data_IF_934247741665
#
_entry.id   IF_934247741665
#
_cell.length_a   1.000
_cell.length_b   1.000
_cell.length_c   1.000
_cell.angle_alpha   90.00
_cell.angle_beta   90.00
_cell.angle_gamma   90.00
#
_symmetry.space_group_name_H-M   'P 1'
#
loop_
_entity.id
_entity.type
_entity.pdbx_description
1 polymer ?
#
# COMPACT_ATOMS: atom_id res chain seq x y z
N UNK A 1 1.52 6.14 21.03
CA UNK A 1 0.24 7.38 21.28
C UNK A 1 0.88 8.21 20.96
N UNK A 2 -0.02 9.36 20.27
CA UNK A 2 0.62 10.63 19.80
C UNK A 2 0.25 11.54 20.72
N UNK A 3 -0.60 11.30 21.67
CA UNK A 3 -1.34 12.12 22.68
C UNK A 3 0.28 12.64 23.54
N UNK A 4 1.37 12.00 23.24
CA UNK A 4 2.37 12.23 24.33
C UNK A 4 3.40 13.46 23.91
N UNK A 5 2.91 13.68 22.29
CA UNK A 5 4.16 14.69 21.99
C UNK A 5 3.53 15.97 22.31
N UNK A 6 4.43 17.24 23.30
CA UNK A 6 3.92 18.13 23.56
C UNK A 6 3.82 19.37 22.47
N UNK A 7 3.84 18.94 21.62
CA UNK A 7 3.94 20.44 20.63
C UNK A 7 2.91 19.63 19.41
N UNK A 8 1.72 18.49 19.55
CA UNK A 8 1.05 18.49 18.59
C UNK A 8 -0.26 19.01 18.73
N UNK A 9 -0.33 20.14 17.91
CA UNK A 9 -1.90 20.75 17.87
C UNK A 9 -2.99 19.87 16.94
N UNK A 10 -3.76 19.34 17.52
CA UNK A 10 -5.01 19.20 16.62
C UNK A 10 -6.32 20.09 16.26
N UNK A 11 -6.05 20.19 15.34
CA UNK A 11 -6.76 21.35 14.51
C UNK A 11 -7.89 20.89 13.83
N UNK A 12 -8.93 20.75 13.99
CA UNK A 12 -10.10 20.62 12.86
C UNK A 12 -10.44 21.38 12.35
N UNK A 13 -10.06 21.82 11.28
CA UNK A 13 -10.35 22.52 10.62
C UNK A 13 -11.17 21.97 8.78
N UNK A 14 -12.53 22.63 8.42
CA UNK A 14 -12.76 22.41 7.15
C UNK A 14 -11.92 23.33 6.33
N UNK A 15 -10.65 23.15 5.51
CA UNK A 15 -10.18 23.93 4.26
C UNK A 15 -10.87 24.01 3.64
N UNK A 16 -11.41 25.94 3.23
CA UNK A 16 -11.95 26.00 2.17
C UNK A 16 -10.93 26.24 1.21
N UNK A 17 -10.98 26.51 -0.52
CA UNK A 17 -10.25 26.41 -1.27
C UNK A 17 -9.18 28.18 -1.24
N UNK A 18 -9.29 28.89 -0.40
CA UNK A 18 -8.88 29.69 0.00
C UNK A 18 -7.11 29.90 0.71
N UNK A 19 -7.64 28.62 1.29
CA UNK A 19 -6.47 28.16 2.63
C UNK A 19 -5.74 27.96 2.49
N UNK A 20 -5.29 27.60 1.11
CA UNK A 20 -4.05 26.74 1.18
C UNK A 20 -2.64 27.53 0.67
N UNK A 21 -2.88 28.87 -0.07
CA UNK A 21 -2.30 30.01 -0.48
C UNK A 21 -1.87 30.40 0.62
N UNK A 22 -2.58 31.00 2.01
CA UNK A 22 -2.57 31.47 2.97
C UNK A 22 -1.56 30.45 4.00
N UNK A 23 -1.97 29.48 3.97
CA UNK A 23 -1.25 28.18 4.83
C UNK A 23 0.17 27.87 4.52
N UNK A 24 0.19 27.61 3.01
CA UNK A 24 2.00 28.02 2.27
C UNK A 24 2.76 29.15 2.92
N UNK A 25 1.96 29.96 3.60
CA UNK A 25 3.02 31.35 3.95
C UNK A 25 3.09 30.87 5.64
N UNK A 26 2.20 30.31 5.94
CA UNK A 26 2.57 30.23 7.57
C UNK A 26 3.29 29.13 7.82
N UNK A 27 3.37 27.66 7.05
CA UNK A 27 3.95 26.81 7.89
C UNK A 27 5.39 26.41 6.50
N UNK A 28 6.77 26.09 7.01
CA UNK A 28 7.60 25.43 6.04
C UNK A 28 7.31 24.56 6.07
N UNK A 29 6.80 23.34 5.84
CA UNK A 29 6.07 22.11 5.37
C UNK A 29 4.77 21.75 5.35
N UNK A 30 4.22 21.15 4.59
CA UNK A 30 2.71 20.82 4.37
C UNK A 30 2.82 20.01 4.00
N UNK A 31 2.58 18.48 5.09
CA UNK A 31 2.42 17.05 4.48
C UNK A 31 1.11 17.03 4.14
N UNK A 32 0.76 16.21 2.68
CA UNK A 32 -0.90 16.27 2.21
C UNK A 32 -1.10 15.34 1.80
N UNK A 33 -1.94 13.89 2.84
CA UNK A 33 -2.14 12.48 2.79
C UNK A 33 -3.40 12.65 2.14
N UNK A 34 -4.42 13.59 2.21
CA UNK A 34 -5.95 13.56 1.53
C UNK A 34 -5.87 13.27 0.06
N UNK A 35 -6.48 12.05 -0.22
CA UNK A 35 -6.61 11.82 -1.62
C UNK A 35 -7.53 12.14 -2.24
N UNK A 36 -8.57 12.85 -1.46
CA UNK A 36 -9.90 14.00 -2.21
C UNK A 36 -9.39 15.47 -2.08
N UNK A 37 -8.40 16.13 -1.31
CA UNK A 37 -8.31 17.71 -1.61
C UNK A 37 -8.14 17.72 -2.44
N UNK A 38 -8.60 18.81 -3.48
CA UNK A 38 -9.27 19.65 -4.08
C UNK A 38 -8.21 20.54 -4.86
N UNK A 39 -7.61 20.85 -4.22
CA UNK A 39 -6.24 21.82 -3.86
C UNK A 39 -5.20 21.21 -4.31
N UNK A 40 -4.80 20.52 -3.75
CA UNK A 40 -3.86 19.59 -4.23
C UNK A 40 -3.44 18.67 -5.36
N UNK A 41 -4.82 18.38 -5.18
CA UNK A 41 -5.06 17.70 -6.93
C UNK A 41 -4.88 19.03 -8.36
N UNK A 42 -4.86 20.33 -8.37
CA UNK A 42 -4.60 20.85 -9.26
C UNK A 42 -2.67 20.72 -8.94
N UNK A 43 -2.17 20.40 -7.89
CA UNK A 43 -0.68 20.41 -7.96
C UNK A 43 -0.34 18.72 -8.42
N UNK A 44 -1.20 18.45 -8.12
CA UNK A 44 -0.44 16.37 -8.37
C UNK A 44 -1.37 15.98 -9.29
N UNK A 45 -1.75 16.42 -10.28
CA UNK A 45 -2.08 15.70 -11.70
C UNK A 45 -1.71 14.88 -12.20
N UNK A 46 -0.23 15.25 -12.29
CA UNK A 46 0.60 13.99 -13.18
C UNK A 46 0.72 13.00 -12.70
N UNK A 47 0.22 11.93 -12.68
CA UNK A 47 -0.21 10.42 -12.02
C UNK A 47 0.18 9.35 -13.35
N UNK A 48 1.57 8.24 -13.18
CA UNK A 48 0.84 7.65 -14.05
C UNK A 48 -0.28 6.32 -13.22
N UNK A 49 -1.23 5.89 -13.74
CA UNK A 49 -2.37 5.25 -13.70
C UNK A 49 -2.66 3.99 -14.33
N UNK A 50 -3.32 2.89 -13.55
CA UNK A 50 -3.48 1.69 -13.99
C UNK A 50 -4.94 1.47 -13.40
N UNK A 51 -6.14 1.15 -14.26
CA UNK A 51 -7.39 0.63 -13.37
C UNK A 51 -6.80 -0.57 -13.49
N UNK A 52 -6.66 -2.12 -12.64
CA UNK A 52 -7.16 -3.46 -12.30
C UNK A 52 -8.26 -3.60 -12.74
N UNK A 53 -9.27 -3.50 -12.93
CA UNK A 53 -10.47 -3.68 -13.05
C UNK A 53 -11.01 -4.75 -12.13
N UNK A 54 -10.22 -4.57 -10.59
CA UNK A 54 -10.57 -5.49 -9.70
C UNK A 54 -11.05 -4.64 -8.43
N UNK A 55 -11.63 -5.70 -7.50
CA UNK A 55 -12.22 -5.35 -6.46
C UNK A 55 -11.45 -5.91 -5.49
N UNK A 56 -11.34 -5.15 -4.08
CA UNK A 56 -10.51 -6.15 -2.97
C UNK A 56 -11.67 -6.07 -2.04
N UNK A 57 -11.97 -7.08 -1.33
CA UNK A 57 -12.82 -7.36 -0.38
C UNK A 57 -12.27 -7.78 0.85
N UNK A 58 -12.64 -6.87 1.85
CA UNK A 58 -11.91 -7.11 3.55
C UNK A 58 -13.22 -7.51 4.57
N UNK A 59 -12.55 -8.74 4.74
CA UNK A 59 -13.44 -8.89 6.57
C UNK A 59 -12.47 -9.57 7.24
N UNK A 60 -12.83 -9.59 9.03
CA UNK A 60 -12.15 -10.46 9.35
C UNK A 60 -13.04 -11.77 9.97
N UNK A 61 -11.95 -12.97 10.01
CA UNK A 61 -12.56 -13.92 10.43
C UNK A 61 -12.20 -14.66 11.71
N UNK A 62 -13.11 -14.96 12.53
CA UNK A 62 -12.43 -15.16 13.90
C UNK A 62 -12.63 -16.89 13.87
N UNK A 63 -11.87 -17.50 14.44
CA UNK A 63 -11.70 -18.62 14.33
C UNK A 63 -10.82 -19.20 16.12
N UNK A 64 -11.12 -20.68 15.86
CA UNK A 64 -10.86 -21.19 16.86
C UNK A 64 -9.13 -21.10 17.32
N UNK A 65 -9.05 -20.61 18.59
CA UNK A 65 -7.54 -20.52 19.29
C UNK A 65 -6.25 -21.53 18.49
N UNK A 66 -5.54 -20.48 18.07
CA UNK A 66 -4.23 -21.56 16.95
C UNK A 66 -2.90 -20.54 17.28
N UNK A 67 -1.67 -21.05 17.12
CA UNK A 67 -0.76 -20.32 16.77
C UNK A 67 -0.70 -19.45 15.69
N UNK A 68 -1.34 -18.07 15.38
CA UNK A 68 -1.32 -17.06 14.51
C UNK A 68 -0.35 -16.16 14.17
N UNK A 69 0.65 -16.56 13.65
CA UNK A 69 2.18 -15.98 13.65
C UNK A 69 2.66 -15.83 11.61
N UNK A 70 1.58 -16.35 10.97
CA UNK A 70 2.17 -16.39 9.40
C UNK A 70 1.13 -15.81 8.67
N UNK A 71 1.70 -14.86 7.51
CA UNK A 71 0.56 -14.44 7.22
C UNK A 71 0.68 -15.52 5.85
N UNK A 72 -0.61 -15.67 4.76
CA UNK A 72 -0.43 -17.08 3.80
C UNK A 72 -1.05 -16.15 2.83
N UNK A 73 -0.49 -16.06 1.48
CA UNK A 73 -1.64 -15.87 0.49
C UNK A 73 -1.74 -16.86 -0.66
N UNK A 74 -2.93 -16.93 -1.26
CA UNK A 74 -3.33 -17.86 -2.40
C UNK A 74 -4.04 -17.70 -3.51
N UNK A 75 -3.04 -17.56 -4.70
CA UNK A 75 -3.43 -16.88 -5.73
C UNK A 75 -4.22 -17.93 -6.66
N UNK A 76 -5.68 -17.05 -6.96
CA UNK A 76 -6.61 -18.14 -7.37
C UNK A 76 -6.76 -17.31 -9.06
N UNK A 77 -7.51 -17.85 -9.35
CA UNK A 77 -7.99 -17.39 -11.33
C UNK A 77 -8.53 -16.46 -11.21
N UNK A 78 -9.61 -16.10 -9.59
CA UNK A 78 -10.16 -14.86 -9.44
C UNK A 78 -9.33 -13.70 -9.53
N UNK A 79 -8.12 -14.00 -8.76
CA UNK A 79 -7.27 -12.94 -8.33
C UNK A 79 -6.37 -13.52 -6.89
N UNK A 80 -6.13 -12.73 -6.22
CA UNK A 80 -5.34 -13.31 -4.37
C UNK A 80 -6.15 -13.08 -3.56
N UNK A 81 -5.67 -14.01 -2.39
CA UNK A 81 -6.52 -14.15 -1.41
C UNK A 81 -5.64 -14.41 -0.19
N UNK A 82 -5.39 -13.32 0.40
CA UNK A 82 -4.60 -13.33 1.35
C UNK A 82 -4.96 -13.27 3.23
N UNK A 83 -4.45 -14.07 3.67
CA UNK A 83 -4.78 -14.41 5.56
C UNK A 83 -3.93 -13.95 6.48
N UNK A 84 -4.08 -12.65 6.58
CA UNK A 84 -3.37 -12.32 7.68
C UNK A 84 -3.38 -12.26 8.97
N UNK A 85 -2.32 -12.60 9.43
CA UNK A 85 -2.74 -12.78 11.23
C UNK A 85 -3.31 -11.01 12.08
N UNK A 86 -4.30 -11.35 12.44
CA UNK A 86 -4.06 -10.36 14.00
C UNK A 86 -4.09 -10.67 15.34
N UNK A 87 -4.39 -11.76 15.41
CA UNK A 87 -4.06 -12.43 16.84
C UNK A 87 -4.83 -13.86 16.78
N UNK A 88 -4.33 -14.91 17.69
CA UNK A 88 -4.64 -16.40 18.03
C UNK A 88 -6.10 -16.96 17.65
N UNK A 89 -6.68 -15.59 17.27
CA UNK A 89 -8.24 -16.02 16.96
C UNK A 89 -9.04 -15.15 16.32
N UNK A 90 -8.51 -14.67 15.13
CA UNK A 90 -8.58 -13.75 14.06
C UNK A 90 -7.44 -13.65 13.21
N UNK A 91 -8.33 -13.64 12.07
CA UNK A 91 -7.33 -13.09 11.05
C UNK A 91 -8.13 -12.13 9.93
N UNK A 92 -7.12 -11.51 9.37
CA UNK A 92 -7.98 -10.27 8.40
C UNK A 92 -7.73 -11.11 7.15
N UNK A 93 -8.46 -11.28 6.31
CA UNK A 93 -8.99 -11.62 5.19
C UNK A 93 -8.66 -10.22 4.24
N UNK A 94 -7.86 -10.56 2.86
CA UNK A 94 -8.29 -9.82 1.72
C UNK A 94 -8.31 -10.31 0.70
N UNK A 95 -9.70 -10.02 -0.26
CA UNK A 95 -9.61 -10.89 -1.01
C UNK A 95 -9.31 -9.84 -2.34
N UNK A 96 -8.99 -9.95 -3.66
CA UNK A 96 -8.74 -9.52 -4.73
C UNK A 96 -9.60 -10.20 -5.77
N UNK A 97 -10.36 -9.49 -6.46
CA UNK A 97 -11.48 -10.04 -7.39
C UNK A 97 -11.61 -9.30 -8.32
N UNK A 98 -11.92 -9.77 -9.35
CA UNK A 98 -11.59 -9.09 -10.94
C UNK A 98 -13.21 -8.48 -10.99
N UNK A 99 -13.38 -7.22 -11.38
CA UNK A 99 -14.70 -6.43 -11.31
C UNK A 99 -15.85 -7.51 -12.11
N UNK A 100 -16.82 -7.85 -11.64
CA UNK A 100 -17.86 -8.12 -12.35
C UNK A 100 -19.15 -6.90 -12.69
N UNK A 101 -20.48 -7.50 -13.42
CA UNK A 101 -21.18 -6.16 -13.45
C UNK A 101 -21.53 -5.72 -11.40
N UNK A 102 -22.03 -6.88 -11.41
CA UNK A 102 -22.49 -6.33 -9.77
C UNK A 102 -21.21 -6.85 -8.52
N UNK A 103 -20.98 -6.08 -7.67
CA UNK A 103 -20.31 -6.32 -6.26
C UNK A 103 -21.12 -8.14 -5.77
N UNK A 104 -20.12 -8.60 -5.37
CA UNK A 104 -19.98 -10.19 -5.08
C UNK A 104 -20.75 -10.24 -3.64
N UNK A 105 -22.35 -10.71 -3.71
CA UNK A 105 -22.44 -10.80 -2.32
C UNK A 105 -22.14 -11.48 -1.12
N UNK A 106 -22.26 -11.42 -0.15
CA UNK A 106 -21.73 -12.01 1.35
C UNK A 106 -21.23 -13.35 1.24
N UNK A 107 -22.33 -14.18 0.72
CA UNK A 107 -22.16 -15.62 0.51
C UNK A 107 -21.38 -15.87 -0.52
N UNK A 108 -21.09 -15.59 -1.26
CA UNK A 108 -20.20 -16.19 -2.20
C UNK A 108 -18.93 -15.84 -1.99
N UNK A 109 -18.54 -14.65 -1.02
CA UNK A 109 -17.49 -14.36 -0.64
C UNK A 109 -16.88 -15.00 0.54
N UNK A 110 -17.54 -15.40 1.23
CA UNK A 110 -17.59 -16.47 2.57
C UNK A 110 -17.53 -17.74 1.94
N UNK A 111 -18.12 -18.34 1.04
CA UNK A 111 -17.57 -19.68 0.32
C UNK A 111 -16.72 -19.85 -0.37
N UNK A 112 -15.90 -18.32 -0.98
CA UNK A 112 -14.65 -18.53 -1.37
C UNK A 112 -13.45 -18.52 0.01
N UNK A 113 -13.77 -18.21 0.70
CA UNK A 113 -12.87 -18.13 2.02
C UNK A 113 -12.58 -19.33 2.52
N UNK A 114 -13.86 -19.91 2.50
CA UNK A 114 -13.89 -21.07 3.25
C UNK A 114 -13.01 -22.41 2.06
N UNK A 115 -13.45 -22.08 0.59
CA UNK A 115 -12.95 -22.94 -0.53
C UNK A 115 -11.16 -23.23 -0.31
N UNK A 116 -10.63 -22.12 0.25
CA UNK A 116 -9.37 -21.66 0.52
C UNK A 116 -8.73 -21.72 1.26
N UNK A 117 -9.46 -22.03 2.45
CA UNK A 117 -9.09 -21.84 4.05
C UNK A 117 -8.73 -23.43 4.23
N UNK A 118 -7.50 -23.51 4.48
CA UNK A 118 -6.93 -25.08 4.51
C UNK A 118 -6.27 -25.41 6.41
N UNK A 119 -6.48 -24.02 7.37
CA UNK A 119 -5.90 -23.81 8.37
C UNK A 119 -6.67 -23.21 9.76
N UNK A 120 -7.92 -22.76 9.02
CA UNK A 120 -8.74 -22.22 10.55
C UNK A 120 -9.93 -22.99 10.71
N UNK A 121 -10.41 -23.39 11.98
CA UNK A 121 -11.44 -23.49 12.35
C UNK A 121 -12.49 -22.32 12.30
N UNK A 122 -13.30 -21.99 11.60
CA UNK A 122 -13.98 -20.85 11.12
C UNK A 122 -15.26 -20.96 12.19
N UNK A 123 -15.10 -19.42 12.79
CA UNK A 123 -16.62 -19.39 14.06
C UNK A 123 -17.32 -18.37 13.20
N UNK A 124 -17.01 -17.44 12.87
CA UNK A 124 -18.03 -16.03 12.25
C UNK A 124 -17.22 -15.40 11.35
N UNK A 125 -17.51 -14.85 10.61
CA UNK A 125 -16.97 -13.59 9.58
C UNK A 125 -17.82 -12.29 10.10
N UNK A 126 -16.96 -10.95 9.89
CA UNK A 126 -17.11 -9.28 10.39
C UNK A 126 -17.61 -9.38 8.94
N UNK A 127 -18.03 -8.26 9.16
CA UNK A 127 -18.79 -7.22 7.89
C UNK A 127 -17.80 -6.89 7.01
N UNK A 128 -18.39 -7.07 5.66
CA UNK A 128 -17.09 -6.96 4.55
C UNK A 128 -17.28 -5.92 3.47
N UNK A 129 -15.66 -5.39 3.76
CA UNK A 129 -16.10 -4.12 2.94
C UNK A 129 -15.19 -3.97 1.76
N UNK A 130 -16.01 -3.16 0.79
CA UNK A 130 -15.27 -3.59 -0.76
C UNK A 130 -14.68 -2.42 -1.18
N UNK A 131 -13.56 -1.97 -2.06
CA UNK A 131 -12.79 -1.08 -2.04
C UNK A 131 -12.06 -1.47 -3.87
N UNK A 132 -12.24 -0.25 -4.93
CA UNK A 132 -11.60 -0.52 -5.92
C UNK A 132 -10.38 -0.25 -6.11
N UNK A 133 -9.55 -1.60 -6.84
CA UNK A 133 -8.39 -1.55 -6.79
C UNK A 133 -7.91 -0.80 -8.31
N UNK A 134 -7.03 0.11 -7.86
CA UNK A 134 -6.25 1.60 -8.71
C UNK A 134 -4.73 1.02 -8.55
N UNK A 135 -4.03 1.42 -9.49
CA UNK A 135 -2.32 1.73 -9.13
C UNK A 135 -2.23 3.10 -9.54
N UNK A 136 -1.85 3.70 -9.12
CA UNK A 136 -1.41 5.35 -9.01
C UNK A 136 0.33 5.83 -8.67
N UNK A 137 0.60 6.48 -9.51
CA UNK A 137 2.02 6.77 -9.02
C UNK A 137 1.88 8.32 -9.26
N UNK A 138 2.60 9.43 -8.43
CA UNK A 138 3.07 10.58 -8.58
C UNK A 138 4.15 10.85 -9.69
N UNK A 139 3.90 11.91 -10.57
CA UNK A 139 5.14 11.99 -11.22
C UNK A 139 6.33 12.88 -10.74
N UNK A 140 5.49 13.80 -9.82
CA UNK A 140 5.98 14.98 -8.95
C UNK A 140 5.22 15.01 -7.16
N UNK A 141 6.39 14.54 -6.69
CA UNK A 141 5.81 14.50 -4.95
C UNK A 141 5.82 15.80 -4.03
N UNK A 142 5.64 17.13 -4.87
CA UNK A 142 5.94 17.94 -4.01
C UNK A 142 5.51 19.14 -4.72
N UNK A 143 5.03 20.09 -4.41
CA UNK A 143 4.83 21.61 -5.32
C UNK A 143 4.91 22.89 -4.09
N UNK A 144 6.05 23.73 -4.27
CA UNK A 144 6.41 24.96 -3.25
C UNK A 144 6.87 23.89 -2.25
N UNK A 145 6.32 24.51 -0.68
CA UNK A 145 6.15 23.57 0.29
C UNK A 145 5.28 22.72 0.62
N UNK A 146 4.75 21.98 -0.20
CA UNK A 146 3.33 21.29 -0.27
C UNK A 146 3.96 19.56 -0.40
N UNK A 147 4.07 18.44 0.28
CA UNK A 147 4.47 17.02 -0.12
C UNK A 147 2.78 16.55 -0.37
N UNK A 148 3.20 15.59 -1.19
CA UNK A 148 2.30 14.58 -1.50
C UNK A 148 2.70 13.57 -0.61
N UNK A 149 1.51 12.82 0.20
CA UNK A 149 2.51 11.42 0.80
C UNK A 149 1.26 10.25 1.14
N UNK A 150 1.78 9.34 1.68
CA UNK A 150 1.06 8.18 1.78
C UNK A 150 0.42 7.68 0.32
N UNK A 151 -0.95 7.36 0.82
CA UNK A 151 -1.26 6.70 -0.67
C UNK A 151 -1.82 7.92 -2.05
N UNK A 152 -1.78 9.32 -0.94
CA UNK A 152 -1.28 10.32 -2.29
C UNK A 152 -0.31 9.85 -3.53
N UNK A 153 0.57 9.64 -2.93
CA UNK A 153 1.67 9.36 -3.21
C UNK A 153 1.56 8.78 -4.44
N UNK A 154 1.45 7.17 -3.62
CA UNK A 154 1.50 6.03 -4.42
C UNK A 154 0.45 5.23 -3.82
N UNK A 155 -0.55 4.35 -4.86
CA UNK A 155 -1.21 3.43 -4.59
C UNK A 155 -0.68 2.04 -5.23
N UNK A 156 -1.02 1.15 -5.16
CA UNK A 156 -0.17 0.07 -5.81
C UNK A 156 -1.27 -1.58 -5.25
N UNK A 157 -1.60 -2.19 -5.80
CA UNK A 157 -2.11 -3.71 -5.34
C UNK A 157 -1.50 -3.99 -4.14
N UNK A 158 -2.67 -4.50 -3.58
CA UNK A 158 -2.54 -5.28 -1.91
C UNK A 158 -1.98 -6.24 -1.86
N UNK A 159 -0.76 -5.97 -2.73
CA UNK A 159 -0.18 -7.88 -2.31
C UNK A 159 0.63 -7.91 -1.08
N UNK A 160 0.16 -8.81 -0.60
CA UNK A 160 0.77 -8.70 0.06
C UNK A 160 1.64 -7.79 2.03
N UNK A 161 0.25 -6.27 1.48
CA UNK A 161 0.16 -5.53 2.26
C UNK A 161 1.17 -4.75 2.21
N UNK A 162 2.39 -4.60 0.62
CA UNK A 162 3.48 -3.85 0.38
C UNK A 162 2.92 -2.37 0.02
N UNK A 163 1.46 -2.06 0.13
CA UNK A 163 1.23 -0.16 0.34
C UNK A 163 1.94 0.23 1.58
N UNK A 164 1.30 -0.36 2.49
CA UNK A 164 1.81 0.15 3.68
C UNK A 164 3.83 0.25 4.41
N UNK A 165 3.77 -0.64 3.88
CA UNK A 165 5.73 -0.56 3.76
C UNK A 165 6.19 0.18 3.13
N UNK A 166 6.03 0.53 2.20
CA UNK A 166 6.35 1.57 1.01
C UNK A 166 6.14 2.87 1.79
N UNK A 167 4.81 3.30 2.66
CA UNK A 167 4.58 4.25 3.61
C UNK A 167 5.43 4.28 4.89
N UNK A 168 5.56 3.46 4.88
CA UNK A 168 6.83 3.20 6.29
C UNK A 168 7.73 3.28 5.78
N UNK A 169 8.50 3.23 5.17
CA UNK A 169 10.20 3.48 4.60
C UNK A 169 9.93 4.90 3.94
N UNK A 170 9.08 5.29 3.32
CA UNK A 170 8.91 6.85 3.15
C UNK A 170 8.60 7.76 4.53
N UNK A 171 8.13 7.89 5.30
CA UNK A 171 8.14 8.25 7.10
C UNK A 171 9.46 8.04 7.33
N UNK A 172 10.36 6.81 7.30
CA UNK A 172 11.59 6.86 7.73
C UNK A 172 12.27 7.84 6.82
N UNK A 173 11.97 7.76 5.65
CA UNK A 173 13.38 8.49 5.39
C UNK A 173 13.16 9.96 5.45
N UNK A 174 11.98 10.45 5.33
CA UNK A 174 11.31 12.12 5.08
C UNK A 174 12.06 12.73 7.04
N UNK A 175 11.54 11.82 7.82
CA UNK A 175 12.16 11.88 9.36
C UNK A 175 13.54 12.33 9.31
N UNK A 176 14.38 11.40 8.76
CA UNK A 176 15.34 11.27 8.82
C UNK A 176 16.17 12.49 7.99
N UNK A 177 15.51 12.64 7.11
CA UNK A 177 16.07 14.12 6.44
C UNK A 177 15.46 15.53 7.01
N UNK A 178 14.40 15.46 7.80
CA UNK A 178 14.13 16.45 8.85
C UNK A 178 14.91 16.88 9.75
N UNK A 179 15.14 15.54 10.76
CA UNK A 179 15.95 15.47 11.78
C UNK A 179 17.81 15.86 11.39
N UNK A 180 18.25 15.23 10.43
CA UNK A 180 19.63 15.94 10.00
C UNK A 180 19.31 17.46 9.85
N UNK A 181 18.48 18.01 8.81
CA UNK A 181 18.37 19.88 9.08
C UNK A 181 18.19 20.07 10.17
N UNK A 182 17.72 19.45 11.57
CA UNK A 182 17.46 20.02 12.76
C UNK A 182 18.62 20.24 13.67
N UNK A 183 19.70 19.25 13.15
CA UNK A 183 21.17 18.52 13.66
C UNK A 183 21.97 19.86 13.49
N UNK A 184 22.36 20.12 12.36
CA UNK A 184 22.51 21.15 11.56
C UNK A 184 22.31 22.54 11.95
N UNK A 185 21.27 22.88 12.48
CA UNK A 185 20.59 24.29 12.68
C UNK A 185 20.10 25.04 11.39
N UNK A 186 20.00 23.80 10.07
CA UNK A 186 19.04 24.23 8.54
C UNK A 186 17.84 24.53 8.96
N UNK A 187 17.30 25.48 8.40
CA UNK A 187 15.98 25.88 7.48
C UNK A 187 15.20 24.28 7.07
N UNK A 188 14.13 24.23 7.71
CA UNK A 188 13.17 23.19 6.84
C UNK A 188 12.68 23.62 5.74
N UNK A 189 13.11 23.75 4.44
CA UNK A 189 13.01 24.51 3.49
C UNK A 189 12.13 23.26 2.33
N UNK A 190 12.06 24.10 0.91
CA UNK A 190 11.66 22.81 -0.32
C UNK A 190 13.17 21.89 -0.32
N UNK A 191 14.31 22.26 0.02
CA UNK A 191 15.34 21.26 -0.02
C UNK A 191 14.76 20.02 0.57
N UNK A 192 14.53 19.87 1.38
CA UNK A 192 14.05 19.09 2.29
C UNK A 192 13.02 17.81 1.27
N UNK A 193 12.25 18.19 0.46
CA UNK A 193 11.42 17.56 -0.17
C UNK A 193 11.72 17.39 -1.38
N UNK A 194 12.79 18.40 -1.65
CA UNK A 194 13.51 17.62 -3.28
C UNK A 194 14.11 16.32 -3.21
N UNK A 195 15.43 16.54 -2.16
CA UNK A 195 15.94 15.29 -1.78
C UNK A 195 15.08 13.95 -1.60
N UNK A 196 13.98 14.64 -0.90
CA UNK A 196 12.87 13.57 -0.54
C UNK A 196 12.26 12.94 -1.77
N UNK A 197 11.91 13.60 -2.82
CA UNK A 197 11.74 13.34 -3.99
C UNK A 197 12.47 12.40 -5.06
N UNK A 198 13.91 13.07 -4.96
CA UNK A 198 14.77 12.60 -5.54
C UNK A 198 15.44 11.01 -5.17
N UNK A 199 15.19 10.59 -3.84
CA UNK A 199 15.82 9.57 -3.27
C UNK A 199 14.67 8.63 -3.22
N UNK A 200 13.57 8.96 -2.99
CA UNK A 200 12.05 7.77 -2.90
C UNK A 200 11.54 7.68 -4.38
N UNK A 201 11.86 8.38 -4.97
CA UNK A 201 11.01 8.52 -6.57
C UNK A 201 11.12 7.06 -7.38
N UNK A 202 12.30 7.18 -7.53
CA UNK A 202 12.97 5.79 -8.05
C UNK A 202 12.62 4.53 -7.45
N UNK A 203 13.26 4.83 -6.08
CA UNK A 203 12.89 3.50 -5.63
C UNK A 203 11.39 2.87 -5.64
N UNK A 204 10.50 3.87 -5.05
CA UNK A 204 8.90 3.76 -5.40
C UNK A 204 8.98 3.19 -6.55
N UNK A 205 9.32 4.03 -7.44
CA UNK A 205 8.52 3.24 -8.82
C UNK A 205 8.99 1.85 -9.34
N UNK A 206 10.21 1.78 -9.13
CA UNK A 206 10.50 0.69 -9.23
C UNK A 206 10.25 -0.36 -8.35
N UNK A 207 9.89 -0.57 -7.08
CA UNK A 207 8.75 -1.39 -6.54
C UNK A 207 7.39 -1.26 -6.39
N UNK A 208 6.83 -0.13 -6.85
CA UNK A 208 5.44 -0.22 -7.31
C UNK A 208 5.08 -1.01 -8.86
N UNK A 209 6.33 -1.15 -9.66
CA UNK A 209 6.49 -1.43 -10.92
C UNK A 209 6.63 -2.79 -10.66
N UNK A 210 7.30 -3.30 -9.93
CA UNK A 210 7.63 -5.10 -9.48
C UNK A 210 6.64 -5.47 -9.30
N UNK A 211 5.69 -5.58 -7.97
CA UNK A 211 4.43 -5.71 -7.48
C UNK A 211 3.08 -5.91 -8.63
N UNK A 212 3.18 -5.12 -9.71
CA UNK A 212 2.37 -4.46 -10.53
C UNK A 212 2.65 -5.23 -11.60
N UNK A 213 3.69 -6.04 -11.48
CA UNK A 213 4.53 -7.31 -12.66
C UNK A 213 4.06 -8.77 -12.11
N UNK A 214 4.24 -8.50 -10.76
CA UNK A 214 4.29 -9.93 -9.90
C UNK A 214 2.64 -10.18 -10.69
N UNK A 215 1.37 -9.00 -9.89
CA UNK A 215 0.42 -9.22 -10.27
C UNK A 215 -0.25 -9.68 -11.66
N UNK A 216 0.55 -8.68 -12.94
CA UNK A 216 0.15 -9.19 -13.83
C UNK A 216 0.47 -10.46 -14.57
N UNK A 217 1.37 -11.37 -13.84
CA UNK A 217 2.16 -12.07 -14.05
C UNK A 217 1.17 -13.33 -13.64
N UNK A 218 0.90 -13.68 -12.47
CA UNK A 218 -0.12 -14.47 -11.99
C UNK A 218 -1.90 -14.06 -12.86
N UNK A 219 -1.85 -12.95 -12.75
CA UNK A 219 -3.40 -13.26 -14.02
C UNK A 219 -3.28 -13.70 -15.21
N UNK A 220 -2.21 -13.87 -16.11
CA UNK A 220 -1.94 -14.15 -16.73
C UNK A 220 -1.19 -15.67 -16.79
N UNK A 221 -1.07 -16.33 -16.22
CA UNK A 221 -0.77 -17.63 -15.44
C UNK A 221 -1.82 -18.00 -15.28
N UNK A 222 -3.04 -17.54 -14.32
CA UNK A 222 -4.27 -18.27 -14.17
C UNK A 222 -5.18 -18.74 -15.48
N UNK A 223 -4.80 -17.83 -16.73
CA UNK A 223 -5.79 -18.18 -17.82
C UNK A 223 -4.31 -19.33 -18.95
N UNK A 224 -3.30 -19.58 -18.60
CA UNK A 224 -2.54 -20.67 -19.27
C UNK A 224 -2.10 -21.88 -18.56
N UNK A 225 -1.85 -22.78 -19.03
CA UNK A 225 -1.32 -23.84 -18.67
C UNK A 225 -0.22 -23.73 -17.48
N UNK A 226 -0.36 -23.99 -15.88
CA UNK A 226 0.63 -23.88 -15.09
C UNK A 226 2.14 -24.18 -15.73
N UNK A 227 3.00 -24.47 -17.05
CA UNK A 227 4.05 -25.09 -16.93
C UNK A 227 5.23 -23.51 -16.62
N UNK A 228 4.47 -22.14 -16.99
CA UNK A 228 4.95 -21.16 -16.94
C UNK A 228 5.61 -20.93 -15.62
N UNK A 229 5.16 -21.00 -14.52
CA UNK A 229 4.97 -20.47 -12.85
C UNK A 229 5.94 -21.51 -12.25
N UNK A 230 6.13 -22.78 -12.50
CA UNK A 230 6.55 -23.70 -12.19
C UNK A 230 8.36 -23.69 -12.41
N UNK A 231 8.13 -23.05 -13.89
CA UNK A 231 9.89 -22.92 -14.54
C UNK A 231 10.53 -21.54 -13.74
N UNK A 232 9.55 -20.36 -13.62
CA UNK A 232 9.78 -19.29 -13.26
C UNK A 232 9.99 -19.14 -11.32
N UNK A 233 9.46 -20.20 -10.63
CA UNK A 233 9.63 -20.32 -9.34
C UNK A 233 11.19 -21.20 -9.34
N UNK A 234 11.10 -22.27 -9.99
CA UNK A 234 12.46 -23.02 -10.13
C UNK A 234 13.60 -22.03 -10.42
N UNK A 235 13.29 -21.28 -11.09
CA UNK A 235 14.56 -20.51 -11.10
C UNK A 235 14.92 -18.79 -10.27
N UNK A 236 13.84 -18.85 -9.68
CA UNK A 236 14.11 -18.23 -8.59
C UNK A 236 14.46 -19.12 -7.14
N UNK A 237 14.33 -19.89 -7.24
CA UNK A 237 14.58 -20.76 -5.91
C UNK A 237 15.71 -21.31 -6.35
N UNK A 238 16.43 -21.57 -7.81
CA UNK A 238 17.17 -22.53 -7.75
C UNK A 238 18.69 -21.26 -8.20
N UNK A 239 18.27 -19.81 -8.04
CA UNK A 239 18.87 -18.61 -7.79
C UNK A 239 19.11 -18.15 -5.99
N UNK A 240 20.60 -18.78 -5.24
CA UNK A 240 20.70 -17.84 -4.28
C UNK A 240 20.75 -16.44 -4.12
N UNK A 241 21.26 -15.90 -5.50
CA UNK A 241 21.14 -14.94 -5.69
C UNK A 241 19.44 -13.62 -5.68
N UNK A 242 18.61 -14.09 -6.44
CA UNK A 242 17.43 -13.29 -6.60
C UNK A 242 16.63 -13.72 -5.71
N UNK A 243 16.89 -15.20 -4.46
CA UNK A 243 15.99 -15.75 -3.72
C UNK A 243 16.60 -13.94 -2.52
N UNK A 244 17.39 -14.41 -2.42
CA UNK A 244 18.33 -13.26 -1.28
C UNK A 244 17.99 -11.41 -1.79
N UNK A 245 17.90 -11.17 -3.50
CA UNK A 245 17.40 -9.91 -3.75
C UNK A 245 15.93 -9.72 -3.35
N UNK A 246 15.15 -10.82 -3.66
CA UNK A 246 13.68 -10.95 -3.54
C UNK A 246 13.03 -11.02 -1.79
N UNK A 247 14.18 -11.28 -1.23
CA UNK A 247 13.85 -10.95 0.41
C UNK A 247 14.46 -9.60 1.00
N UNK A 248 15.67 -9.12 0.74
CA UNK A 248 16.20 -7.86 0.48
C UNK A 248 15.29 -7.27 0.16
N UNK A 249 14.60 -7.01 -0.90
CA UNK A 249 13.34 -6.05 -1.56
C UNK A 249 12.46 -6.07 -0.37
N UNK A 250 11.61 -7.06 -0.15
CA UNK A 250 10.65 -7.64 0.40
C UNK A 250 10.56 -6.31 1.61
N UNK A 251 11.95 -7.20 2.73
CA UNK A 251 12.38 -6.03 3.83
C UNK A 251 12.79 -5.31 3.73
N UNK A 252 13.97 -4.73 3.27
CA UNK A 252 14.59 -3.33 3.05
C UNK A 252 13.69 -2.41 2.34
N UNK A 253 12.90 -2.47 1.33
CA UNK A 253 12.95 -2.00 0.12
C UNK A 253 14.17 -1.88 -0.48
N UNK A 254 14.07 -0.86 -1.63
CA UNK A 254 15.52 -1.03 -2.34
C UNK A 254 15.56 0.50 -2.11
#
# INVERSE_FOLDING_TARGET
DIKNFKNINKIKKKLKTLDLNNFSKKYDLIIDTNLQNKFSTKNFYKKIKKDYFSKAYVTIMHHDKIENNIARQVFTKTGPIAFLPISDNSTSIVISHKETIKDLDRNYIEKLIIKYNNFYKILKFSNIQSFNLKFSLLKSYYSKNILAFGDKLHQIHPLAGQGFNMNIRDIKYLSNEIDNKISLGLLIDKTVLKEFENRRKSNNTVFAGAIDFIYEFFQLESRSPKIFSEKFFKLLNNSKLLSRYSSIIADKGI
#
